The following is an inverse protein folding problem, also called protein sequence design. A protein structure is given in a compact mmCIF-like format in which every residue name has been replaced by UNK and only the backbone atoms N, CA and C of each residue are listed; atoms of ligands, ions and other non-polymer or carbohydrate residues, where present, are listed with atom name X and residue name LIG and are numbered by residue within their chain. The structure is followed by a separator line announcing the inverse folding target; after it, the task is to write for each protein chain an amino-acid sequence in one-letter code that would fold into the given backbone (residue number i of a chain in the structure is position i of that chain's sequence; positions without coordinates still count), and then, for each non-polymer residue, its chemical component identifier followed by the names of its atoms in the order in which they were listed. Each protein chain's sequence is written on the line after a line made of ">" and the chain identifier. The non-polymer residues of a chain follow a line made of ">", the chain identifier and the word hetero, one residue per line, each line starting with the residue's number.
data_IF_587502372874
#
_entry.id   IF_587502372874
#
_cell.length_a   1.000
_cell.length_b   1.000
_cell.length_c   1.000
_cell.angle_alpha   90.00
_cell.angle_beta   90.00
_cell.angle_gamma   90.00
#
_symmetry.space_group_name_H-M   'P 1'
#
loop_
_entity.id
_entity.type
_entity.pdbx_description
1 polymer ?
#
# COMPACT_ATOMS: atom_id res chain seq x y z
N UNK A 1 4.79 -7.28 -9.69
CA UNK A 1 4.88 -6.54 -8.87
C UNK A 1 4.87 -4.61 -8.86
N UNK A 2 3.95 -4.09 -8.16
CA UNK A 2 3.82 -2.89 -8.24
C UNK A 2 3.46 -2.26 -7.31
N UNK A 3 3.54 -0.97 -7.00
CA UNK A 3 3.70 -0.06 -5.82
C UNK A 3 2.31 0.80 -6.08
N UNK A 4 1.23 1.02 -5.09
CA UNK A 4 0.33 1.91 -5.13
C UNK A 4 0.37 2.38 -4.00
N UNK A 5 -0.25 3.91 -4.08
CA UNK A 5 0.07 4.79 -2.88
C UNK A 5 -1.46 5.22 -2.40
N UNK A 6 -2.26 4.98 -3.34
CA UNK A 6 -3.57 5.63 -3.19
C UNK A 6 -4.63 3.94 -3.65
N UNK A 7 -6.13 3.76 -2.94
CA UNK A 7 -6.81 2.48 -3.28
C UNK A 7 -6.77 2.80 -4.55
N UNK A 8 -7.69 3.61 -5.67
CA UNK A 8 -7.19 3.81 -6.85
C UNK A 8 -6.36 3.34 -7.24
N UNK A 9 -5.02 3.50 -6.89
CA UNK A 9 -3.74 2.90 -7.68
C UNK A 9 -3.79 1.36 -7.26
N UNK A 10 -3.69 0.81 -6.32
CA UNK A 10 -4.18 -0.34 -5.94
C UNK A 10 -5.07 -1.09 -7.17
N UNK A 11 -6.46 -1.03 -7.57
CA UNK A 11 -7.39 -1.30 -8.01
C UNK A 11 -6.50 -1.41 -9.56
N UNK A 12 -6.46 0.13 -10.12
CA UNK A 12 -5.91 -0.04 -11.23
C UNK A 12 -4.33 -1.14 -11.67
N UNK A 13 -3.97 -1.15 -10.70
CA UNK A 13 -2.43 -2.24 -10.68
C UNK A 13 -3.22 -4.04 -11.08
N UNK A 14 -4.36 -3.97 -10.27
CA UNK A 14 -4.22 -5.22 -10.20
C UNK A 14 -5.97 -5.14 -11.67
N UNK A 15 -6.55 -4.50 -11.70
CA UNK A 15 -6.99 -4.97 -13.20
C UNK A 15 -5.97 -4.74 -14.26
N UNK A 16 -4.49 -4.41 -14.30
CA UNK A 16 -3.52 -4.69 -15.28
C UNK A 16 -2.98 -6.27 -15.09
N UNK A 17 -3.24 -6.97 -13.85
CA UNK A 17 -3.08 -8.29 -13.73
C UNK A 17 -1.76 -8.85 -13.06
N UNK A 18 -1.25 -7.11 -12.17
CA UNK A 18 -0.36 -7.61 -11.57
C UNK A 18 -0.38 -8.93 -10.48
N UNK A 19 0.67 -9.59 -10.12
CA UNK A 19 0.82 -11.00 -9.04
C UNK A 19 0.80 -10.24 -7.92
N UNK A 20 1.00 -9.03 -7.02
CA UNK A 20 0.91 -8.44 -6.03
C UNK A 20 1.24 -7.11 -5.77
N UNK A 21 0.64 -6.23 -4.91
CA UNK A 21 0.76 -5.13 -4.84
C UNK A 21 1.70 -4.56 -3.75
N UNK A 22 2.24 -3.49 -3.85
CA UNK A 22 3.00 -2.90 -2.63
C UNK A 22 2.40 -1.71 -2.23
N UNK A 23 1.62 -2.17 -0.63
CA UNK A 23 0.62 -0.42 -0.33
C UNK A 23 1.93 0.19 0.45
N UNK A 24 2.33 1.19 -0.18
CA UNK A 24 3.01 2.10 0.18
C UNK A 24 2.60 3.55 0.84
N UNK A 25 2.84 3.41 2.11
CA UNK A 25 2.47 4.62 3.27
C UNK A 25 3.61 5.81 2.91
N UNK A 26 2.79 6.88 3.53
CA UNK A 26 3.37 8.01 3.13
C UNK A 26 4.79 8.20 4.08
N UNK A 27 4.73 7.11 4.94
CA UNK A 27 5.99 6.99 5.90
C UNK A 27 7.16 6.33 4.66
N UNK A 28 6.55 6.06 3.59
CA UNK A 28 7.82 5.27 3.19
C UNK A 28 8.97 6.24 2.81
N UNK A 29 9.88 5.96 3.20
CA UNK A 29 11.63 6.58 2.73
C UNK A 29 11.94 6.47 1.40
N UNK A 30 12.47 7.25 0.83
CA UNK A 30 12.86 8.08 -1.02
C UNK A 30 12.11 7.78 -1.84
N UNK A 31 11.69 6.99 -2.60
CA UNK A 31 10.89 7.32 -3.74
C UNK A 31 9.34 6.83 -3.40
N UNK A 32 8.47 7.75 -3.74
CA UNK A 32 7.09 7.38 -3.86
C UNK A 32 6.64 7.11 -4.79
N UNK A 33 5.96 5.90 -5.06
CA UNK A 33 5.57 4.93 -6.35
C UNK A 33 4.28 5.48 -7.02
N UNK A 34 4.04 6.97 -6.49
CA UNK A 34 2.47 7.15 -7.30
C UNK A 34 2.60 7.72 -8.69
N UNK A 35 1.33 7.70 -8.95
CA UNK A 35 1.52 7.64 -10.68
C UNK A 35 -0.40 8.01 -11.20
N UNK A 36 -1.15 8.21 -10.40
CA UNK A 36 -2.34 7.87 -10.85
C UNK A 36 -2.19 9.83 -10.38
N UNK A 37 -2.32 10.13 -9.45
CA UNK A 37 -2.48 11.39 -8.82
C UNK A 37 -0.86 12.03 -8.40
N UNK A 38 -0.62 13.75 -8.78
CA UNK A 38 0.69 14.38 -8.20
C UNK A 38 0.42 15.03 -7.22
N UNK A 39 -1.15 14.76 -6.58
CA UNK A 39 -1.33 15.36 -5.47
C UNK A 39 -0.89 14.87 -4.31
N UNK A 40 -0.05 14.89 -3.27
CA UNK A 40 1.00 14.50 -2.25
C UNK A 40 -0.35 14.60 -0.85
N UNK A 41 -1.48 15.64 -1.21
CA UNK A 41 -2.33 15.63 0.27
C UNK A 41 -3.45 14.37 -0.07
N UNK A 42 -3.05 13.62 -1.35
CA UNK A 42 -4.01 12.27 -1.43
C UNK A 42 -3.79 11.26 -0.76
N UNK A 43 -2.04 11.26 -0.74
CA UNK A 43 -1.32 10.06 0.16
C UNK A 43 -2.24 10.30 1.43
N UNK A 44 -1.62 8.40 1.80
CA UNK A 44 -2.26 8.32 3.60
C UNK A 44 -0.96 7.66 3.96
N UNK A 45 -0.86 7.39 5.32
CA UNK A 45 -0.38 6.39 6.00
C UNK A 45 -0.52 5.10 5.97
N UNK A 46 0.61 4.35 6.29
CA UNK A 46 0.36 2.99 5.75
C UNK A 46 -0.82 2.53 6.54
N UNK A 47 -1.10 2.97 7.55
CA UNK A 47 -2.09 1.67 8.60
C UNK A 47 -3.20 2.60 7.91
N UNK A 48 -3.64 3.47 7.67
CA UNK A 48 -5.05 3.98 7.63
C UNK A 48 -5.10 3.28 5.78
N UNK A 49 -4.18 3.25 4.85
CA UNK A 49 -4.23 2.37 3.47
C UNK A 49 -4.41 1.49 3.74
N UNK A 50 -3.08 0.73 4.25
CA UNK A 50 -3.42 -0.88 4.51
C UNK A 50 -4.87 -1.35 4.29
N UNK A 51 -5.77 -1.34 5.40
CA UNK A 51 -6.72 -1.89 5.26
C UNK A 51 -7.90 -1.69 4.16
N UNK A 52 -7.47 -0.51 3.40
CA UNK A 52 -8.14 -0.10 2.92
C UNK A 52 -7.90 -1.04 1.04
N UNK A 53 -6.56 -0.88 1.27
CA UNK A 53 -5.60 -1.71 -0.02
C UNK A 53 -6.50 -3.01 0.12
N UNK A 54 -6.76 -3.78 1.41
CA UNK A 54 -6.75 -5.39 1.25
C UNK A 54 -8.05 -5.20 0.98
N UNK A 55 -8.99 -4.78 1.17
CA UNK A 55 -10.59 -4.45 1.08
C UNK A 55 -11.00 -4.78 -0.63
N UNK A 56 -10.02 -3.63 -1.35
CA UNK A 56 -10.39 -3.10 -2.80
C UNK A 56 -9.68 -4.31 -3.71
N UNK A 57 -8.83 -5.39 -3.33
CA UNK A 57 -7.85 -6.18 -3.94
C UNK A 57 -7.94 -7.31 -3.88
N UNK A 58 -7.56 -8.24 -4.24
CA UNK A 58 -7.93 -9.95 -4.06
C UNK A 58 -6.21 -10.34 -4.42
N UNK A 59 -5.70 -9.92 -4.98
CA UNK A 59 -4.32 -9.95 -5.06
C UNK A 59 -3.27 -10.22 -3.54
N UNK A 60 -1.97 -10.23 -2.83
CA UNK A 60 -1.38 -10.32 -2.09
C UNK A 60 -0.86 -8.86 -1.76
N UNK A 61 -0.70 -8.10 -0.57
CA UNK A 61 -0.86 -7.00 -0.19
C UNK A 61 0.58 -6.77 0.61
N UNK A 62 1.57 -6.35 -0.17
CA UNK A 62 2.95 -6.10 0.57
C UNK A 62 2.97 -4.92 1.11
N UNK A 63 3.20 -4.41 2.21
CA UNK A 63 2.90 -3.16 3.11
C UNK A 63 4.24 -2.69 3.40
N UNK A 64 4.82 -1.58 2.66
CA UNK A 64 5.82 -1.07 2.55
C UNK A 64 5.82 0.74 3.55
N UNK A 65 6.55 1.22 4.44
CA UNK A 65 6.77 2.40 5.06
C UNK A 65 6.83 2.64 6.57
N UNK A 66 7.10 2.94 7.28
CA UNK A 66 7.36 3.03 9.04
C UNK A 66 7.12 1.70 9.63
N UNK A 67 7.30 0.27 8.93
CA UNK A 67 7.73 -0.69 9.98
C UNK A 67 9.17 -0.51 10.32
N UNK A 68 9.37 -0.57 11.51
CA UNK A 68 10.31 0.09 12.10
C UNK A 68 10.58 -1.56 13.33
N UNK A 69 9.64 -2.42 13.56
CA UNK A 69 10.00 -3.12 14.88
C UNK A 69 9.21 -4.36 14.57
N UNK A 70 8.79 -5.61 15.59
CA UNK A 70 8.11 -6.22 15.45
C UNK A 70 6.92 -6.43 15.56
N UNK A 71 6.51 -5.36 16.16
CA UNK A 71 5.14 -4.77 16.77
C UNK A 71 4.58 -4.36 15.67
N UNK A 72 5.16 -3.45 14.71
CA UNK A 72 4.86 -2.90 13.55
C UNK A 72 4.67 -3.87 12.35
N UNK A 73 5.31 -5.08 12.87
CA UNK A 73 5.48 -6.41 11.44
C UNK A 73 3.88 -7.17 12.07
N UNK A 74 3.67 -7.23 13.18
CA UNK A 74 2.08 -7.99 13.64
C UNK A 74 1.23 -6.98 13.73
N UNK A 75 1.36 -5.87 13.36
CA UNK A 75 0.03 -4.62 13.31
C UNK A 75 -0.41 -4.88 11.83
N UNK A 76 1.11 -4.57 10.78
CA UNK A 76 0.17 -4.54 9.58
C UNK A 76 -0.26 -5.98 8.37
N UNK A 77 0.03 -7.14 9.66
CA UNK A 77 -0.24 -8.20 8.96
C UNK A 77 -1.71 -8.27 9.49
N UNK A 78 -2.50 -7.54 10.95
CA UNK A 78 -3.89 -7.69 11.56
C UNK A 78 -4.37 -6.82 10.56
N UNK A 79 -3.97 -6.11 10.02
CA UNK A 79 -3.97 -4.83 8.99
C UNK A 79 -4.53 -5.43 7.63
N UNK A 80 -4.07 -6.65 7.01
CA UNK A 80 -4.33 -7.61 5.92
C UNK A 80 -3.19 -7.44 5.13
N UNK A 81 -1.95 -7.43 5.57
CA UNK A 81 -0.87 -7.69 4.79
C UNK A 81 -0.51 -8.94 4.82
N UNK A 82 -0.13 -9.35 3.62
CA UNK A 82 0.47 -10.72 3.57
C UNK A 82 2.14 -11.00 3.77
#
# INVERSE_FOLDING_TARGET
>A
LSSATTVEEARWLEAQGVDAVIAQGLEAGGHRGHFLSDDLTAQMGLFALLPQVRRAVRVPVIAAGGIADAAGVRAALALGAD
#
